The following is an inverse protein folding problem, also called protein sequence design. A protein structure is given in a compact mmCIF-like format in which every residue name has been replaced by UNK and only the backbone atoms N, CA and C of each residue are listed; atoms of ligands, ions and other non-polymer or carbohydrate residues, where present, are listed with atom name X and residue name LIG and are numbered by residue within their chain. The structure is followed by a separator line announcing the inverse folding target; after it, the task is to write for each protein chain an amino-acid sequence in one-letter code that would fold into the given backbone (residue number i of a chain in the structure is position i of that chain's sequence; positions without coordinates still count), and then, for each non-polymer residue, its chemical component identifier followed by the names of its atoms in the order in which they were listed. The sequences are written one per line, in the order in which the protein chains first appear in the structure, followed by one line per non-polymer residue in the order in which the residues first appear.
data_IF_216847115715
#
_entry.id   IF_216847115715
#
_cell.length_a   1.000
_cell.length_b   1.000
_cell.length_c   1.000
_cell.angle_alpha   90.00
_cell.angle_beta   90.00
_cell.angle_gamma   90.00
#
_symmetry.space_group_name_H-M   'P 1'
#
loop_
_entity.id
_entity.type
_entity.pdbx_description
1 polymer ?
#
# COMPACT_ATOMS: atom_id res chain seq x y z
N UNK A 1 12.74 22.93 -21.92
CA UNK A 1 13.26 22.02 -21.06
C UNK A 1 11.88 22.00 -19.95
N UNK A 2 12.06 20.81 -19.01
CA UNK A 2 11.61 20.83 -17.48
C UNK A 2 12.01 21.68 -16.42
N UNK A 3 11.33 22.66 -16.44
CA UNK A 3 12.42 22.97 -15.42
C UNK A 3 11.93 22.02 -14.06
N UNK A 4 12.87 22.35 -12.64
CA UNK A 4 13.13 21.34 -11.91
C UNK A 4 12.62 22.38 -10.70
N UNK A 5 11.61 23.04 -10.81
CA UNK A 5 10.87 23.61 -9.50
C UNK A 5 9.84 23.85 -8.99
N UNK A 6 9.99 24.37 -7.72
CA UNK A 6 8.89 24.01 -6.61
C UNK A 6 7.85 24.51 -7.05
N UNK A 7 7.44 25.00 -8.20
CA UNK A 7 6.04 26.07 -8.29
C UNK A 7 5.68 24.55 -9.40
N UNK A 8 6.78 23.67 -10.41
CA UNK A 8 6.02 22.87 -11.61
C UNK A 8 5.41 21.64 -10.63
N UNK A 9 6.64 21.14 -9.83
CA UNK A 9 6.18 20.14 -8.62
C UNK A 9 4.84 20.31 -7.81
N UNK A 10 4.34 21.82 -7.44
CA UNK A 10 3.13 21.97 -6.77
C UNK A 10 2.23 21.89 -7.82
N UNK A 11 2.01 22.13 -8.84
CA UNK A 11 1.41 22.39 -9.94
C UNK A 11 1.18 20.81 -10.72
N UNK A 12 1.85 19.91 -10.77
CA UNK A 12 1.56 18.44 -10.99
C UNK A 12 1.10 17.88 -9.78
N UNK A 13 1.45 18.16 -8.16
CA UNK A 13 0.46 18.13 -7.31
C UNK A 13 -0.59 18.62 -7.33
N UNK A 14 -1.27 19.08 -7.50
CA UNK A 14 -2.24 19.74 -7.44
C UNK A 14 -3.37 18.84 -8.77
N UNK A 15 -3.01 18.68 -9.85
CA UNK A 15 -3.54 18.34 -11.35
C UNK A 15 -3.73 16.97 -10.38
N UNK A 16 -2.47 16.10 -9.84
CA UNK A 16 -3.32 14.71 -9.20
C UNK A 16 -4.50 13.95 -8.34
N UNK A 17 -5.00 15.00 -8.18
CA UNK A 17 -6.56 15.33 -8.00
C UNK A 17 -7.29 14.86 -8.76
N UNK A 18 -7.31 15.07 -9.81
CA UNK A 18 -7.98 14.72 -11.42
C UNK A 18 -8.10 13.26 -11.71
N UNK A 19 -6.84 13.04 -11.26
CA UNK A 19 -6.48 11.05 -11.90
C UNK A 19 -7.22 10.52 -11.21
N UNK A 20 -8.44 9.66 -11.12
CA UNK A 20 -8.77 8.31 -11.09
C UNK A 20 -8.42 7.23 -10.33
N UNK A 21 -7.39 7.47 -10.83
CA UNK A 21 -6.26 6.31 -10.20
C UNK A 21 -5.88 6.33 -8.63
N UNK A 22 -5.56 7.29 -8.48
CA UNK A 22 -4.73 8.42 -7.14
C UNK A 22 -6.00 8.17 -6.60
N UNK A 23 -7.30 8.87 -6.58
CA UNK A 23 -8.43 8.87 -6.31
C UNK A 23 -8.87 7.43 -5.46
N UNK A 24 -8.86 6.34 -6.34
CA UNK A 24 -9.14 4.79 -6.27
C UNK A 24 -8.11 4.45 -4.96
N UNK A 25 -6.54 4.94 -5.29
CA UNK A 25 -5.59 4.39 -4.50
C UNK A 25 -6.31 5.34 -3.01
N UNK A 26 -6.18 6.53 -2.89
CA UNK A 26 -6.50 7.08 -1.65
C UNK A 26 -7.84 6.30 -1.02
N UNK A 27 -8.93 6.02 -1.61
CA UNK A 27 -10.33 5.37 -1.33
C UNK A 27 -9.49 4.15 -0.35
N UNK A 28 -9.01 3.51 -1.53
CA UNK A 28 -8.69 1.65 -0.74
C UNK A 28 -8.02 1.72 0.36
N UNK A 29 -6.79 2.85 0.21
CA UNK A 29 -6.00 2.91 1.93
C UNK A 29 -7.01 3.77 3.27
N UNK A 30 -7.82 4.52 2.72
CA UNK A 30 -8.40 4.94 3.66
C UNK A 30 -9.52 3.81 4.44
N UNK A 31 -10.38 2.64 3.30
CA UNK A 31 -10.70 1.69 3.83
C UNK A 31 -10.01 0.41 4.42
N UNK A 32 -8.88 0.38 4.29
CA UNK A 32 -8.04 -0.52 4.90
C UNK A 32 -7.52 0.03 5.86
N UNK A 33 -7.72 1.24 6.47
CA UNK A 33 -7.37 1.81 7.80
C UNK A 33 -8.72 1.26 8.59
N UNK A 34 -9.67 1.70 7.88
CA UNK A 34 -11.22 1.71 8.68
C UNK A 34 -11.41 0.21 9.00
N UNK A 35 -10.98 -0.62 7.56
CA UNK A 35 -11.35 -2.20 8.08
C UNK A 35 -10.32 -2.94 9.13
N UNK A 36 -9.09 -2.25 8.92
CA UNK A 36 -8.48 -2.87 9.99
C UNK A 36 -8.47 -2.63 11.10
N UNK A 37 -9.24 -0.85 11.77
CA UNK A 37 -9.26 -0.74 12.81
C UNK A 37 -10.62 -1.62 13.37
N UNK A 38 -11.74 -1.83 12.70
CA UNK A 38 -12.93 -2.72 13.01
C UNK A 38 -12.58 -4.20 13.17
N UNK A 39 -11.31 -5.02 12.10
CA UNK A 39 -10.73 -6.15 12.62
C UNK A 39 -10.19 -6.35 13.73
N UNK A 40 -9.48 -5.64 14.36
CA UNK A 40 -8.89 -5.49 15.58
C UNK A 40 -9.67 -5.04 16.54
N UNK A 41 -11.30 -4.59 16.58
CA UNK A 41 -11.85 -4.66 17.22
C UNK A 41 -12.95 -6.09 17.92
N UNK A 42 -13.60 -6.47 16.57
CA UNK A 42 -14.00 -8.09 16.53
C UNK A 42 -12.90 -8.71 16.82
N UNK A 43 -11.32 -8.68 16.55
CA UNK A 43 -10.81 -9.85 17.38
C UNK A 43 -10.10 -9.38 18.88
N UNK A 44 -10.64 -8.58 19.47
CA UNK A 44 -10.26 -8.10 20.58
C UNK A 44 -8.63 -7.79 20.75
N UNK A 45 -7.94 -7.56 19.93
CA UNK A 45 -6.58 -7.07 19.85
C UNK A 45 -6.28 -5.78 19.80
N UNK A 46 -6.93 -4.54 20.41
CA UNK A 46 -7.35 -3.16 20.15
C UNK A 46 -5.89 -2.93 21.60
N UNK A 47 -4.79 -2.43 20.76
CA UNK A 47 -3.44 -2.04 21.97
C UNK A 47 -3.09 -0.72 21.00
N UNK A 48 -3.32 0.28 21.42
CA UNK A 48 -2.95 1.42 20.90
C UNK A 48 -1.22 1.39 20.40
N UNK A 49 -0.60 0.57 20.71
CA UNK A 49 0.82 0.54 19.99
C UNK A 49 0.46 -0.09 18.30
N UNK A 50 -0.43 -1.44 18.46
CA UNK A 50 -1.08 -1.90 16.96
C UNK A 50 -1.65 -0.88 15.93
N UNK A 51 -1.83 0.43 16.61
CA UNK A 51 -3.51 0.88 16.31
C UNK A 51 -2.60 2.00 15.30
N UNK A 52 -1.18 3.08 16.12
CA UNK A 52 -0.06 3.65 15.92
C UNK A 52 0.95 3.16 14.41
N UNK A 53 1.47 1.45 14.89
CA UNK A 53 2.06 0.97 13.36
C UNK A 53 1.59 1.08 12.42
N UNK A 54 -0.49 0.71 12.49
CA UNK A 54 -0.91 0.54 11.23
C UNK A 54 -0.90 2.52 10.83
N UNK A 55 -1.36 3.16 11.54
CA UNK A 55 -1.10 4.19 11.12
C UNK A 55 0.03 5.09 10.34
N UNK A 56 1.16 4.41 10.72
CA UNK A 56 2.45 5.28 10.30
C UNK A 56 2.60 4.74 8.86
N UNK A 57 2.54 3.42 9.11
CA UNK A 57 2.17 2.45 7.45
C UNK A 57 1.79 2.86 6.53
N UNK A 58 0.93 3.54 6.76
CA UNK A 58 -0.11 4.07 6.15
C UNK A 58 -0.19 5.42 4.92
N UNK A 59 0.65 6.15 6.44
CA UNK A 59 0.93 7.72 5.96
C UNK A 59 2.10 7.83 5.39
N UNK A 60 2.92 6.96 5.60
CA UNK A 60 4.26 6.93 4.73
C UNK A 60 3.84 6.64 3.46
N UNK A 61 3.30 5.39 3.05
CA UNK A 61 2.42 5.39 1.94
C UNK A 61 1.79 6.38 0.98
N UNK A 62 1.66 6.89 2.07
CA UNK A 62 0.39 8.00 0.95
C UNK A 62 1.33 9.23 0.72
N UNK A 63 2.11 9.56 1.90
CA UNK A 63 3.22 10.61 1.72
C UNK A 63 4.23 10.37 0.41
N UNK A 64 4.65 8.89 0.10
CA UNK A 64 5.58 8.48 -0.77
C UNK A 64 4.61 8.82 -2.23
N UNK A 65 3.36 8.60 -1.91
CA UNK A 65 2.90 9.41 -3.19
C UNK A 65 2.80 10.34 -4.01
N UNK A 66 2.43 11.11 -2.66
CA UNK A 66 2.04 12.64 -2.88
C UNK A 66 3.38 13.57 -3.20
N UNK A 67 4.43 12.80 -2.44
CA UNK A 67 5.43 13.67 -2.66
C UNK A 67 6.67 12.60 -4.35
N UNK A 68 6.47 11.83 -4.44
CA UNK A 68 6.97 10.71 -5.41
C UNK A 68 6.32 10.96 -6.67
N UNK A 69 4.75 10.98 -7.14
CA UNK A 69 3.74 11.05 -8.22
C UNK A 69 4.09 11.65 -9.01
N UNK A 70 4.14 12.99 -9.07
CA UNK A 70 4.14 14.60 -8.88
C UNK A 70 5.57 14.43 -10.14
N UNK A 71 6.84 14.00 -9.83
CA UNK A 71 8.04 13.67 -10.73
C UNK A 71 7.79 12.64 -11.49
N UNK A 72 7.03 11.59 -11.62
CA UNK A 72 6.76 10.81 -12.90
C UNK A 72 6.01 11.52 -13.86
N UNK A 73 5.08 12.73 -13.71
CA UNK A 73 4.80 13.03 -14.14
C UNK A 73 5.55 14.31 -14.99
N UNK A 74 6.20 15.01 -14.71
CA UNK A 74 7.40 16.53 -14.72
C UNK A 74 8.55 15.51 -15.92
N UNK A 75 8.77 14.34 -14.82
CA UNK A 75 9.64 13.24 -16.11
C UNK A 75 9.78 12.91 -16.94
N UNK A 76 8.27 12.48 -17.66
CA UNK A 76 7.53 11.82 -18.67
C UNK A 76 7.80 10.62 -18.43
N UNK A 77 7.76 9.95 -17.25
CA UNK A 77 7.85 8.71 -16.66
C UNK A 77 6.40 8.11 -16.11
N UNK A 78 5.27 8.60 -16.67
CA UNK A 78 3.88 8.46 -16.48
C UNK A 78 3.67 6.97 -16.67
N UNK A 79 3.51 6.00 -17.31
CA UNK A 79 3.48 4.76 -17.82
C UNK A 79 4.54 4.48 -16.21
N UNK A 80 5.75 4.27 -15.49
CA UNK A 80 6.12 3.64 -14.96
C UNK A 80 5.38 4.23 -13.21
N UNK A 81 4.74 5.66 -13.04
CA UNK A 81 4.63 5.70 -12.32
C UNK A 81 2.80 5.03 -11.92
N UNK A 82 2.54 4.89 -13.05
CA UNK A 82 1.11 4.32 -12.97
C UNK A 82 1.02 2.65 -12.64
N UNK A 83 2.59 2.75 -13.37
CA UNK A 83 2.29 1.02 -12.91
C UNK A 83 2.82 0.40 -11.75
N UNK A 84 3.47 1.50 -10.76
CA UNK A 84 3.93 1.32 -8.99
C UNK A 84 2.77 1.96 -8.45
N UNK A 85 2.14 3.11 -8.70
CA UNK A 85 1.14 2.91 -8.05
C UNK A 85 -0.20 2.23 -8.08
N UNK A 86 -0.87 1.53 -9.50
CA UNK A 86 -1.53 -0.08 -9.73
C UNK A 86 -1.17 -0.66 -9.09
N UNK A 87 0.40 -0.97 -8.38
CA UNK A 87 0.79 -2.29 -7.93
C UNK A 87 0.63 -2.09 -6.42
N UNK A 88 0.82 -1.01 -5.99
CA UNK A 88 0.26 -0.51 -4.75
C UNK A 88 -1.09 -0.52 -4.01
N UNK A 89 -2.12 0.01 -5.20
CA UNK A 89 -2.97 -0.19 -5.35
C UNK A 89 -3.89 -1.64 -4.91
N UNK A 90 -3.21 -2.49 -5.87
CA UNK A 90 -3.52 -4.21 -5.34
C UNK A 90 -3.27 -4.18 -4.02
N UNK A 91 -2.52 -4.10 -3.80
CA UNK A 91 -1.59 -4.71 -2.49
C UNK A 91 -2.97 -4.33 -0.99
N UNK A 92 -3.31 -2.78 -1.41
CA UNK A 92 -4.08 -2.10 -0.65
C UNK A 92 -5.96 -2.86 -0.58
N UNK A 93 -6.06 -2.96 -1.99
CA UNK A 93 -7.51 -3.98 -2.29
C UNK A 93 -7.52 -5.19 -1.26
N UNK A 94 -6.15 -5.99 -1.78
CA UNK A 94 -6.15 -7.62 -0.70
C UNK A 94 -6.21 -6.96 0.62
N UNK A 95 -5.47 -6.11 0.91
CA UNK A 95 -5.21 -6.11 2.65
C UNK A 95 -7.14 -5.60 3.15
N UNK A 96 -7.71 -4.82 2.47
CA UNK A 96 -8.97 -4.60 3.19
C UNK A 96 -9.68 -5.67 2.72
N UNK A 97 -9.75 -6.77 1.46
CA UNK A 97 -10.39 -8.04 1.48
C UNK A 97 -9.86 -8.85 2.70
N UNK A 98 -8.40 -9.02 2.71
CA UNK A 98 -8.10 -9.66 4.32
C UNK A 98 -9.21 -9.44 6.05
N UNK A 99 -9.09 -8.08 5.66
CA UNK A 99 -10.06 -7.56 6.97
C UNK A 99 -11.22 -7.63 6.98
N UNK A 100 -11.97 -7.65 5.40
CA UNK A 100 -13.57 -7.96 5.99
C UNK A 100 -13.38 -9.42 5.96
N UNK A 101 -12.98 -10.61 5.50
CA UNK A 101 -13.09 -12.02 5.81
C UNK A 101 -12.81 -12.08 6.98
N UNK A 102 -11.72 -11.58 8.18
CA UNK A 102 -11.50 -11.54 9.88
C UNK A 102 -13.16 -10.84 9.83
N UNK A 103 -13.47 -9.65 9.57
CA UNK A 103 -15.06 -9.43 10.26
C UNK A 103 -16.06 -10.17 9.96
N UNK A 104 -16.11 -11.71 8.89
CA UNK A 104 -17.10 -12.81 8.82
C UNK A 104 -18.13 -12.14 7.33
N UNK A 105 -17.29 -11.18 6.68
CA UNK A 105 -18.13 -10.99 5.27
C UNK A 105 -17.56 -12.21 4.25
N UNK A 106 -18.72 -12.53 3.84
CA UNK A 106 -18.50 -13.94 2.89
C UNK A 106 -17.79 -13.37 1.36
N UNK A 107 -16.46 -13.56 1.46
CA UNK A 107 -15.68 -13.60 0.45
C UNK A 107 -16.06 -14.93 -0.75
N UNK A 108 -15.87 -14.51 -1.93
CA UNK A 108 -15.78 -15.36 -3.32
C UNK A 108 -14.78 -16.29 -2.74
N UNK A 109 -14.96 -17.81 -2.95
CA UNK A 109 -13.58 -19.07 -2.79
C UNK A 109 -12.56 -18.57 -3.21
N UNK A 110 -12.71 -18.04 -4.86
CA UNK A 110 -11.20 -17.42 -5.54
C UNK A 110 -10.11 -16.76 -4.42
N UNK A 111 -11.02 -16.20 -3.94
CA UNK A 111 -10.27 -14.75 -3.23
C UNK A 111 -9.41 -15.16 -2.62
N UNK A 112 -10.55 -16.26 -1.33
CA UNK A 112 -9.25 -17.01 -0.30
C UNK A 112 -8.45 -17.60 -0.53
N UNK A 113 -9.04 -18.35 -1.39
CA UNK A 113 -8.09 -19.58 -1.55
C UNK A 113 -6.45 -19.19 -2.49
N UNK A 114 -6.96 -17.93 -2.91
CA UNK A 114 -5.54 -17.06 -3.49
C UNK A 114 -4.67 -16.56 -2.07
N UNK A 115 -5.17 -15.59 -1.24
CA UNK A 115 -4.74 -15.06 -0.05
C UNK A 115 -4.19 -16.08 0.49
N UNK A 116 -4.55 -17.51 0.97
CA UNK A 116 -4.44 -18.12 1.71
C UNK A 116 -3.06 -18.97 1.25
N UNK A 117 -2.76 -18.92 0.02
CA UNK A 117 -1.73 -19.15 -0.74
C UNK A 117 -0.54 -18.39 -0.46
N UNK A 118 -1.05 -17.34 -0.69
CA UNK A 118 -0.15 -15.95 -0.81
C UNK A 118 0.75 -15.88 0.78
N UNK A 119 -0.20 -15.95 1.47
CA UNK A 119 0.67 -15.85 2.90
C UNK A 119 1.03 -17.22 3.41
N UNK A 120 0.83 -18.08 3.14
CA UNK A 120 1.73 -19.38 2.85
C UNK A 120 3.44 -19.39 2.36
N UNK A 121 3.04 -18.47 1.37
CA UNK A 121 4.67 -18.70 0.14
C UNK A 121 5.35 -17.56 1.01
N UNK A 122 4.90 -16.46 1.96
CA UNK A 122 5.29 -15.33 2.13
C UNK A 122 6.36 -15.69 3.43
N UNK A 123 5.48 -16.83 4.56
CA UNK A 123 6.27 -17.24 5.77
C UNK A 123 6.97 -18.16 5.49
N UNK A 124 7.16 -18.57 4.08
CA UNK A 124 7.55 -19.89 4.26
C UNK A 124 9.17 -19.42 3.77
N UNK A 125 9.82 -18.28 3.70
CA UNK A 125 11.47 -17.81 3.25
C UNK A 125 11.55 -16.68 4.43
N UNK A 126 12.46 -17.44 5.42
CA UNK A 126 13.86 -16.98 6.09
C UNK A 126 14.39 -16.41 5.06
N UNK A 127 15.03 -15.36 4.93
CA UNK A 127 16.08 -14.75 4.28
C UNK A 127 17.63 -15.69 5.04
N UNK A 128 18.00 -16.55 4.95
CA UNK A 128 19.18 -17.07 5.35
C UNK A 128 20.28 -16.49 4.76
N UNK A 129 20.77 -15.08 5.51
CA UNK A 129 21.87 -14.69 4.99
C UNK A 129 23.06 -15.65 5.71
N UNK A 130 23.57 -16.22 4.85
CA UNK A 130 24.71 -17.10 5.00
C UNK A 130 25.58 -16.07 5.02
N UNK A 131 26.35 -16.31 6.36
CA UNK A 131 27.02 -15.31 6.65
C UNK A 131 28.37 -15.94 5.95
N UNK A 132 28.77 -15.45 5.05
CA UNK A 132 30.17 -15.42 4.72
C UNK A 132 31.32 -16.36 5.87
N UNK A 133 31.69 -17.26 5.34
CA UNK A 133 32.66 -18.25 6.00
C UNK A 133 34.02 -17.09 5.95
N UNK A 134 34.36 -16.77 6.88
CA UNK A 134 35.27 -16.29 6.64
C UNK A 134 36.28 -17.34 7.55
N UNK A 135 37.04 -17.87 6.37
CA UNK A 135 38.34 -18.88 6.46
C UNK A 135 39.39 -18.45 5.99
N UNK A 136 40.18 -18.19 7.31
CA UNK A 136 42.01 -18.12 7.81
C UNK A 136 42.37 -16.48 7.32
#
# INVERSE_FOLDING_TARGET
MPHLGFLEWLNAAMNMSENPLILGFLFFVIADIVTGYAKSWTTGKINSSIGRKGLIKHSTVIFCVVLFYPWFDILNLNAFGISILTAWLIDYILSVVENLGVLGLRLPKWITSKLAKLNSDLDEKPIDFKKGDDKK
#
